data_IF_906774979845
#
_entry.id   IF_906774979845
#
_cell.length_a   1.000
_cell.length_b   1.000
_cell.length_c   1.000
_cell.angle_alpha   90.00
_cell.angle_beta   90.00
_cell.angle_gamma   90.00
#
_symmetry.space_group_name_H-M   'P 1'
#
loop_
_entity.id
_entity.type
_entity.pdbx_description
1 polymer ?
#
# COMPACT_ATOMS: atom_id res chain seq x y z
N UNK A 1 18.15 2.86 11.05
CA UNK A 1 18.31 3.57 10.00
C UNK A 1 17.29 4.21 9.61
N UNK A 2 16.23 4.34 9.59
CA UNK A 2 14.92 4.91 8.80
C UNK A 2 14.70 6.18 8.61
N UNK A 3 15.04 6.37 10.51
CA UNK A 3 15.06 7.98 10.62
C UNK A 3 15.80 8.80 9.73
N UNK A 4 17.06 8.76 10.09
CA UNK A 4 18.41 9.08 9.45
C UNK A 4 18.33 8.89 8.05
N UNK A 5 17.71 8.24 7.13
CA UNK A 5 17.59 7.92 5.64
C UNK A 5 16.55 8.90 5.68
N UNK A 6 15.36 9.08 6.32
CA UNK A 6 14.48 9.89 6.15
C UNK A 6 14.79 11.32 6.20
N UNK A 7 15.84 11.57 6.89
CA UNK A 7 16.01 13.20 6.95
C UNK A 7 17.07 13.61 5.58
N UNK A 8 17.62 12.51 4.58
CA UNK A 8 18.80 12.92 3.68
C UNK A 8 17.46 12.56 2.47
N UNK A 9 16.37 12.30 2.32
CA UNK A 9 15.73 11.59 1.26
C UNK A 9 15.50 13.63 0.83
N UNK A 10 15.25 13.44 -0.03
CA UNK A 10 14.78 14.73 -1.48
C UNK A 10 13.54 15.16 -0.83
N UNK A 11 13.23 16.26 -0.71
CA UNK A 11 11.58 17.43 -0.58
C UNK A 11 10.86 16.52 -1.30
N UNK A 12 11.05 15.97 -2.38
CA UNK A 12 10.09 15.65 -3.16
C UNK A 12 9.51 14.14 -2.96
N UNK A 13 10.45 13.34 -2.46
CA UNK A 13 10.31 11.47 -2.15
C UNK A 13 9.22 12.17 -0.35
N UNK A 14 9.64 12.93 0.15
CA UNK A 14 8.91 13.79 2.00
C UNK A 14 7.72 13.86 1.07
N UNK A 15 7.43 14.62 0.23
CA UNK A 15 6.03 15.27 -0.44
C UNK A 15 5.08 14.10 -0.59
N UNK A 16 5.59 13.24 -1.58
CA UNK A 16 5.34 11.25 -2.12
C UNK A 16 5.29 11.00 -1.04
N UNK A 17 6.00 10.55 0.14
CA UNK A 17 5.31 9.73 1.10
C UNK A 17 4.19 10.38 2.08
N UNK A 18 4.06 11.47 2.17
CA UNK A 18 3.27 12.27 2.82
C UNK A 18 1.50 12.30 2.07
N UNK A 19 1.56 12.34 0.50
CA UNK A 19 0.48 12.25 -0.34
C UNK A 19 -0.02 10.42 -0.05
N UNK A 20 1.10 9.76 -0.11
CA UNK A 20 0.63 8.60 0.11
C UNK A 20 -0.37 7.83 0.62
N UNK A 21 0.53 8.20 2.54
CA UNK A 21 0.10 8.29 3.64
C UNK A 21 -1.95 8.85 3.28
N UNK A 22 -1.64 10.12 3.24
CA UNK A 22 -3.06 10.79 2.63
C UNK A 22 -4.01 9.80 2.26
N UNK A 23 -3.60 9.02 1.21
CA UNK A 23 -4.38 8.40 -0.15
C UNK A 23 -4.70 7.02 1.04
N UNK A 24 -3.61 6.46 1.34
CA UNK A 24 -4.08 4.96 2.22
C UNK A 24 -5.16 5.38 3.33
N UNK A 25 -5.50 6.34 4.28
CA UNK A 25 -5.97 6.85 5.29
C UNK A 25 -7.40 7.15 4.07
N UNK A 26 -7.28 7.50 2.87
CA UNK A 26 -8.92 8.20 2.46
C UNK A 26 -9.40 7.05 1.89
N UNK A 27 -8.50 6.07 1.12
CA UNK A 27 -8.85 4.27 0.36
C UNK A 27 -9.48 3.63 1.70
N UNK A 28 -8.74 3.43 3.21
CA UNK A 28 -8.82 2.49 3.96
C UNK A 28 -10.38 3.20 4.79
N UNK A 29 -10.63 4.06 4.73
CA UNK A 29 -11.84 5.20 5.58
C UNK A 29 -13.05 4.21 4.55
N UNK A 30 -12.97 5.10 3.04
CA UNK A 30 -14.15 4.23 2.07
C UNK A 30 -14.09 3.06 2.37
N UNK A 31 -13.15 2.12 2.09
CA UNK A 31 -13.50 0.90 1.89
C UNK A 31 -13.80 0.35 3.42
N UNK A 32 -13.65 1.26 4.51
CA UNK A 32 -14.63 0.49 5.67
C UNK A 32 -16.14 0.96 5.37
N UNK A 33 -15.91 2.34 5.40
CA UNK A 33 -17.24 2.52 4.81
C UNK A 33 -18.31 1.85 3.63
N UNK A 34 -17.61 1.36 2.73
CA UNK A 34 -18.11 0.39 2.08
C UNK A 34 -18.50 -1.44 2.33
N UNK A 35 -18.22 -1.89 3.95
CA UNK A 35 -18.81 -2.41 4.62
C UNK A 35 -17.08 -3.60 4.99
N UNK A 36 -15.89 -3.07 4.20
CA UNK A 36 -14.99 -4.08 4.24
C UNK A 36 -14.20 -4.01 5.89
N UNK A 37 -14.30 -5.47 6.63
CA UNK A 37 -13.42 -5.37 7.84
C UNK A 37 -12.17 -6.12 8.07
N UNK A 38 -11.88 -6.33 7.09
CA UNK A 38 -10.56 -7.09 6.81
C UNK A 38 -9.63 -6.54 5.98
N UNK A 39 -8.39 -6.55 6.52
CA UNK A 39 -7.20 -5.53 5.54
C UNK A 39 -5.88 -5.72 5.82
N UNK A 40 -5.35 -5.98 4.74
CA UNK A 40 -3.54 -7.05 4.57
C UNK A 40 -3.40 -5.83 4.68
N UNK A 41 -2.11 -5.32 5.22
CA UNK A 41 -1.19 -4.22 4.65
C UNK A 41 0.41 -4.68 4.86
N UNK A 42 0.80 -4.61 3.20
CA UNK A 42 2.10 -5.61 3.22
C UNK A 42 3.16 -4.50 2.34
N UNK A 43 4.37 -4.15 3.35
CA UNK A 43 5.42 -3.07 3.18
C UNK A 43 4.58 -2.19 4.21
N UNK A 44 4.23 -2.39 5.40
CA UNK A 44 3.97 -1.24 5.86
C UNK A 44 4.64 -0.61 6.43
N UNK A 45 6.37 -0.47 6.40
CA UNK A 45 7.56 0.78 7.08
C UNK A 45 6.70 0.96 8.57
N UNK A 46 7.64 2.11 8.77
CA UNK A 46 7.31 2.44 10.41
C UNK A 46 6.32 3.27 10.80
N UNK A 47 5.68 2.87 11.88
CA UNK A 47 4.19 3.13 12.01
C UNK A 47 3.85 4.41 12.42
N UNK A 48 3.19 5.61 11.70
CA UNK A 48 2.60 6.73 11.82
C UNK A 48 1.55 6.91 11.87
N UNK A 49 0.98 7.37 13.27
CA UNK A 49 -0.47 8.33 13.02
C UNK A 49 -0.70 9.21 12.31
N UNK A 50 -2.29 8.87 11.79
CA UNK A 50 -2.93 7.64 12.20
C UNK A 50 -2.81 6.45 11.30
N UNK A 51 -2.79 5.46 11.89
CA UNK A 51 -1.98 3.98 11.13
C UNK A 51 -3.55 3.88 10.79
N UNK A 52 -3.30 2.37 9.61
CA UNK A 52 -4.13 1.93 8.87
C UNK A 52 -5.65 1.18 9.56
N UNK A 53 -5.16 0.49 10.95
CA UNK A 53 -6.20 -0.11 11.57
C UNK A 53 -6.40 0.85 12.93
N UNK A 54 -6.29 1.97 13.07
CA UNK A 54 -6.65 3.02 13.77
C UNK A 54 -8.05 3.99 12.73
N UNK A 55 -7.43 3.75 11.14
CA UNK A 55 -8.75 4.58 10.54
C UNK A 55 -9.47 3.29 10.19
N UNK A 56 -9.20 2.08 9.90
CA UNK A 56 -10.54 1.48 10.01
C UNK A 56 -11.32 1.14 10.79
N UNK A 57 -10.37 0.95 11.78
CA UNK A 57 -11.52 0.98 13.37
C UNK A 57 -11.65 1.88 13.58
N UNK A 58 -11.91 3.37 13.71
CA UNK A 58 -12.68 4.27 14.05
C UNK A 58 -14.40 3.86 12.80
N UNK A 59 -14.30 3.27 11.93
CA UNK A 59 -15.44 3.43 11.16
C UNK A 59 -15.88 2.36 11.75
N UNK A 60 -14.95 0.74 11.42
CA UNK A 60 -15.62 -0.35 11.81
C UNK A 60 -15.16 -0.83 13.11
N UNK A 61 -15.61 -1.04 14.58
CA UNK A 61 -14.65 -1.08 15.79
C UNK A 61 -13.90 -2.28 15.36
N UNK A 62 -14.80 -3.34 14.97
CA UNK A 62 -14.49 -4.73 15.09
C UNK A 62 -13.55 -5.35 13.89
N UNK A 63 -12.95 -4.11 12.83
CA UNK A 63 -11.94 -4.35 12.04
C UNK A 63 -10.88 -5.31 12.03
N UNK A 64 -10.52 -6.20 11.07
CA UNK A 64 -9.06 -7.06 11.73
C UNK A 64 -7.89 -6.49 10.73
N UNK A 65 -6.75 -6.80 11.35
CA UNK A 65 -5.64 -6.13 10.03
C UNK A 65 -4.98 -6.64 10.55
N UNK A 66 -4.36 -7.63 9.50
CA UNK A 66 -2.49 -8.14 9.39
C UNK A 66 -1.82 -7.12 8.60
N UNK A 67 -0.59 -6.37 9.51
CA UNK A 67 0.44 -5.53 8.83
C UNK A 67 1.23 -6.79 8.32
N UNK A 68 2.38 -6.99 7.29
CA UNK A 68 3.41 -7.57 6.88
C UNK A 68 4.58 -6.71 6.73
N UNK A 69 5.63 -6.85 6.99
CA UNK A 69 6.90 -6.08 6.64
C UNK A 69 8.31 -7.16 7.02
N UNK A 70 9.37 -6.44 6.29
CA UNK A 70 10.26 -7.62 6.00
C UNK A 70 10.98 -7.57 7.02
N UNK A 71 11.64 -6.15 7.33
CA UNK A 71 12.04 -5.53 8.42
C UNK A 71 11.84 -5.59 9.63
N UNK A 72 12.94 -6.73 10.62
CA UNK A 72 12.03 -6.98 11.54
C UNK A 72 12.30 -5.77 12.43
N UNK A 73 12.94 -4.54 12.67
CA UNK A 73 13.25 -3.67 13.04
C UNK A 73 11.67 -3.07 13.20
N UNK A 74 10.39 -2.68 12.11
CA UNK A 74 9.30 -2.52 11.65
C UNK A 74 8.56 -2.84 12.16
N UNK A 75 8.62 -4.37 12.56
CA UNK A 75 7.97 -5.32 13.06
C UNK A 75 7.74 -4.46 14.47
N UNK A 76 8.77 -5.17 15.16
CA UNK A 76 8.84 -4.55 16.34
C UNK A 76 8.88 -2.79 16.94
N UNK A 77 8.54 -2.48 15.77
CA UNK A 77 8.01 -0.67 16.66
C UNK A 77 6.34 -0.76 16.31
N UNK A 78 5.50 -2.16 15.24
CA UNK A 78 4.67 -2.14 15.00
C UNK A 78 4.08 -3.08 16.38
N UNK A 79 4.64 -3.90 16.53
CA UNK A 79 4.46 -4.30 17.84
C UNK A 79 4.10 -3.58 19.00
N UNK A 80 5.37 -2.63 19.05
CA UNK A 80 4.68 -1.86 20.68
C UNK A 80 3.73 -0.39 20.13
N UNK A 81 3.43 -0.38 19.11
CA UNK A 81 2.70 1.14 18.84
C UNK A 81 1.42 0.89 18.64
N UNK A 82 1.26 -0.17 17.81
CA UNK A 82 -0.40 -0.03 17.42
C UNK A 82 -1.05 -1.39 18.17
N UNK A 83 -1.41 -0.48 18.96
CA UNK A 83 -2.62 -0.70 19.87
C UNK A 83 -4.06 -0.77 19.28
N UNK A 84 -4.42 -1.92 19.14
CA UNK A 84 -6.29 -2.29 17.85
C UNK A 84 -7.09 -1.58 19.42
N UNK A 85 -8.60 -1.41 19.24
CA UNK A 85 -9.13 -1.43 20.09
C UNK A 85 -10.23 -2.59 20.38
N UNK A 86 -10.80 -2.40 21.88
CA UNK A 86 -10.98 -4.32 22.30
C UNK A 86 -11.88 -4.85 21.67
N UNK A 87 -12.76 -4.27 20.43
CA UNK A 87 -13.24 -5.59 19.19
C UNK A 87 -12.62 -5.69 18.24
N UNK A 88 -11.21 -4.84 17.81
CA UNK A 88 -10.98 -5.17 16.91
C UNK A 88 -9.66 -6.39 16.77
N UNK A 89 -9.04 -6.38 15.59
CA UNK A 89 -7.68 -7.05 15.65
C UNK A 89 -6.47 -6.56 15.08
N UNK A 90 -5.17 -6.54 15.86
CA UNK A 90 -4.11 -6.41 14.85
C UNK A 90 -3.65 -7.48 14.96
N UNK A 91 -2.53 -7.92 13.76
CA UNK A 91 -1.50 -9.14 14.19
C UNK A 91 -0.20 -8.44 12.98
N UNK A 92 0.68 -9.12 13.23
CA UNK A 92 2.05 -8.44 12.37
C UNK A 92 3.03 -10.27 12.07
N UNK A 93 3.49 -10.47 10.70
CA UNK A 93 3.67 -11.66 9.71
C UNK A 93 5.34 -10.33 9.62
N UNK A 94 6.19 -11.41 9.91
CA UNK A 94 7.69 -10.82 9.06
C UNK A 94 7.45 -11.90 8.18
N UNK A 95 7.49 -11.28 7.03
CA UNK A 95 7.85 -11.80 5.71
C UNK A 95 7.90 -10.92 4.15
N UNK A 96 8.97 -11.96 3.49
CA UNK A 96 8.97 -11.10 2.37
C UNK A 96 7.77 -11.13 1.23
N UNK A 97 7.14 -9.64 0.88
CA UNK A 97 6.40 -10.20 -0.72
C UNK A 97 6.35 -10.33 -1.80
N UNK A 98 8.24 -11.30 -2.02
CA UNK A 98 8.01 -12.26 -2.78
C UNK A 98 8.27 -13.68 -2.54
N UNK A 99 7.34 -13.72 -1.24
CA UNK A 99 6.90 -15.32 -1.09
C UNK A 99 5.57 -14.69 -0.32
N UNK A 100 4.95 -14.69 -1.61
CA UNK A 100 3.14 -14.49 -0.90
C UNK A 100 2.49 -16.00 -0.27
N UNK A 101 3.25 -16.93 -0.50
CA UNK A 101 2.48 -17.87 0.27
C UNK A 101 2.44 -18.06 1.65
N UNK A 102 3.89 -17.19 2.04
CA UNK A 102 4.08 -17.58 3.40
C UNK A 102 3.17 -16.42 4.15
N UNK A 103 2.85 -15.35 3.34
CA UNK A 103 2.39 -14.04 4.10
C UNK A 103 0.51 -14.55 4.02
N UNK A 104 0.07 -15.47 2.94
CA UNK A 104 -1.27 -15.72 2.83
C UNK A 104 -1.24 -16.89 3.84
N UNK A 105 -0.55 -17.84 4.53
CA UNK A 105 -0.91 -18.83 4.93
C UNK A 105 -0.74 -18.07 6.70
N UNK A 106 0.02 -17.05 7.34
CA UNK A 106 0.32 -16.51 8.20
C UNK A 106 -0.97 -15.71 8.50
N UNK A 107 -1.15 -14.95 7.45
CA UNK A 107 -2.90 -13.90 7.43
C UNK A 107 -3.84 -14.86 7.60
N UNK A 108 -4.14 -15.78 7.32
CA UNK A 108 -5.33 -16.98 7.59
C UNK A 108 -5.32 -17.14 9.11
N UNK A 109 -4.47 -16.90 9.99
CA UNK A 109 -4.61 -17.09 11.37
C UNK A 109 -5.83 -16.18 11.90
N UNK A 110 -5.70 -14.68 11.48
CA UNK A 110 -6.01 -13.68 11.59
C UNK A 110 -7.33 -13.07 10.86
N UNK A 111 -7.54 -13.50 9.39
CA UNK A 111 -8.31 -12.97 8.36
C UNK A 111 -8.95 -14.48 7.66
N UNK A 112 -10.45 -14.11 7.80
CA UNK A 112 -11.38 -15.20 6.88
C UNK A 112 -10.87 -14.89 5.27
N UNK A 113 -10.63 -15.77 4.39
CA UNK A 113 -10.31 -15.75 3.50
C UNK A 113 -11.52 -15.76 1.68
N UNK A 114 -12.66 -16.54 3.00
CA UNK A 114 -13.64 -16.63 2.12
C UNK A 114 -14.74 -15.21 2.80
N UNK A 115 -14.34 -14.47 3.22
CA UNK A 115 -14.58 -12.77 2.63
C UNK A 115 -14.27 -11.71 2.70
N UNK A 116 -14.42 -10.55 1.52
CA UNK A 116 -14.19 -9.51 1.52
C UNK A 116 -12.70 -9.40 2.10
N UNK A 117 -11.64 -8.91 1.57
CA UNK A 117 -10.84 -8.42 2.25
C UNK A 117 -9.93 -7.04 1.33
N UNK A 118 -9.22 -6.15 2.19
CA UNK A 118 -8.56 -5.10 1.39
C UNK A 118 -6.96 -5.23 1.72
N UNK A 119 -6.64 -5.68 0.18
CA UNK A 119 -4.48 -5.72 0.64
C UNK A 119 -4.06 -4.56 -0.05
N UNK A 120 -3.32 -4.02 0.75
CA UNK A 120 -2.57 -2.92 0.17
C UNK A 120 -1.25 -2.84 -0.06
N UNK A 121 -0.49 -2.46 -0.83
CA UNK A 121 0.81 -2.64 -1.32
C UNK A 121 1.19 -0.80 -1.27
N UNK A 122 1.44 -0.64 -0.97
CA UNK A 122 1.69 0.92 -0.82
C UNK A 122 2.84 1.26 -0.39
N UNK A 123 4.07 2.02 -2.03
CA UNK A 123 4.85 2.64 -1.64
C UNK A 123 6.12 0.95 -1.52
N UNK A 124 5.42 -0.23 -2.63
CA UNK A 124 6.58 -1.35 -1.96
C UNK A 124 7.10 -1.52 -3.42
N UNK A 125 6.09 -1.77 -4.51
CA UNK A 125 6.28 -1.89 -6.06
C UNK A 125 7.08 -1.40 -6.78
N UNK A 126 7.27 -0.08 -6.94
CA UNK A 126 8.86 0.60 -7.05
C UNK A 126 9.81 -0.43 -6.80
N UNK A 127 10.22 -0.81 -5.60
CA UNK A 127 11.01 -1.98 -5.09
C UNK A 127 11.11 -3.58 -5.99
N UNK A 128 10.42 -3.76 -6.62
CA UNK A 128 10.41 -4.75 -7.22
C UNK A 128 10.21 -4.74 -8.83
N UNK A 129 11.45 -4.93 -9.60
CA UNK A 129 11.97 -4.59 -10.93
C UNK A 129 11.21 -6.01 -11.52
N UNK A 130 11.01 -5.86 -13.13
CA UNK A 130 10.31 -6.75 -13.57
C UNK A 130 10.80 -7.99 -13.81
N UNK A 131 12.31 -8.13 -13.65
CA UNK A 131 12.79 -9.95 -13.52
C UNK A 131 12.14 -10.32 -12.24
N UNK A 132 11.34 -9.75 -11.03
CA UNK A 132 10.93 -10.57 -10.03
C UNK A 132 9.02 -10.25 -9.94
N UNK A 133 8.96 -10.31 -11.43
CA UNK A 133 7.68 -10.99 -11.88
C UNK A 133 6.31 -9.97 -10.58
N UNK A 134 6.46 -9.09 -10.13
CA UNK A 134 5.62 -8.11 -9.38
C UNK A 134 3.97 -8.12 -9.66
N UNK A 135 3.61 -8.47 -10.52
CA UNK A 135 1.85 -8.77 -11.29
C UNK A 135 1.85 -10.16 -11.30
N UNK A 136 2.62 -11.28 -11.13
CA UNK A 136 2.12 -12.55 -11.01
C UNK A 136 2.33 -12.61 -9.29
N UNK A 137 2.99 -11.71 -8.61
CA UNK A 137 3.16 -11.66 -6.77
C UNK A 137 1.30 -11.45 -6.58
N UNK A 138 1.42 -9.89 -7.50
CA UNK A 138 -0.32 -9.50 -6.94
C UNK A 138 -1.27 -10.62 -7.06
N UNK A 139 -1.51 -11.46 -8.75
CA UNK A 139 -1.93 -12.33 -8.97
C UNK A 139 -2.91 -13.19 -8.06
N UNK A 140 -1.40 -13.47 -7.24
CA UNK A 140 -1.20 -14.76 -6.34
C UNK A 140 -2.05 -14.40 -4.97
N UNK A 141 -2.00 -13.00 -4.70
CA UNK A 141 -2.67 -12.55 -3.33
C UNK A 141 -4.40 -12.63 -3.89
N UNK A 142 -4.28 -11.82 -5.40
CA UNK A 142 -5.93 -11.88 -5.48
C UNK A 142 -7.05 -12.86 -6.02
N UNK A 143 -5.75 -14.24 -6.24
CA UNK A 143 -6.54 -15.53 -7.05
C UNK A 143 -6.92 -16.43 -5.49
N UNK A 144 -6.08 -15.35 -3.86
CA UNK A 144 -6.31 -15.92 -2.93
C UNK A 144 -7.75 -15.72 -2.28
N UNK A 145 -8.32 -14.16 -2.82
CA UNK A 145 -9.00 -13.24 -2.27
C UNK A 145 -10.51 -13.85 -2.47
N UNK A 146 -11.50 -13.84 -1.69
CA UNK A 146 -12.95 -13.92 -2.01
C UNK A 146 -13.40 -12.89 -3.27
N UNK A 147 -14.01 -13.03 -4.38
CA UNK A 147 -14.96 -12.06 -5.13
C UNK A 147 -15.67 -10.90 -4.16
N UNK A 148 -15.28 -9.96 -4.68
CA UNK A 148 -15.75 -8.68 -3.66
C UNK A 148 -14.41 -7.98 -2.67
N UNK A 149 -13.04 -8.68 -2.81
CA UNK A 149 -12.40 -8.01 -2.38
C UNK A 149 -11.86 -6.44 -3.27
N UNK A 150 -10.84 -6.25 -2.26
CA UNK A 150 -10.34 -4.80 -3.17
C UNK A 150 -8.58 -5.32 -2.98
N UNK A 151 -8.21 -4.08 -3.87
CA UNK A 151 -6.48 -4.25 -4.09
C UNK A 151 -6.17 -2.53 -4.55
N UNK A 152 -5.54 -1.77 -3.05
CA UNK A 152 -5.02 -0.74 -2.57
C UNK A 152 -3.81 -0.53 -3.51
N UNK A 153 -3.10 -0.22 -4.59
CA UNK A 153 -1.59 -0.15 -4.85
C UNK A 153 -1.47 1.69 -4.95
N UNK A 154 0.03 1.60 -4.68
CA UNK A 154 0.82 3.02 -5.13
C UNK A 154 2.18 2.44 -5.90
N UNK A 155 2.42 3.90 -6.79
CA UNK A 155 3.64 3.46 -7.40
C UNK A 155 4.60 4.62 -7.57
N UNK A 156 5.44 4.86 -7.93
CA UNK A 156 6.55 5.70 -8.21
C UNK A 156 6.69 5.84 -9.89
N UNK A 157 5.91 7.42 -10.27
CA UNK A 157 5.68 7.80 -11.48
C UNK A 157 7.04 7.79 -12.55
N UNK A 158 7.28 7.27 -13.65
CA UNK A 158 8.46 7.50 -14.39
C UNK A 158 7.95 8.58 -15.33
N UNK A 159 6.49 8.79 -15.69
CA UNK A 159 6.35 9.73 -16.48
C UNK A 159 5.65 10.97 -16.50
N UNK A 160 5.79 11.24 -14.88
CA UNK A 160 4.89 12.69 -14.73
C UNK A 160 6.41 13.85 -14.48
N UNK A 161 7.43 13.57 -13.81
CA UNK A 161 8.65 14.68 -14.62
C UNK A 161 10.02 13.15 -14.42
N UNK A 162 10.68 13.34 -15.87
CA UNK A 162 11.48 12.45 -15.76
C UNK A 162 13.22 12.87 -15.38
N UNK A 163 13.52 13.83 -15.14
CA UNK A 163 14.53 14.36 -14.28
C UNK A 163 14.21 14.04 -12.58
N UNK A 164 13.25 14.18 -12.14
CA UNK A 164 12.95 14.04 -11.21
C UNK A 164 13.20 12.54 -10.82
N UNK A 165 12.26 11.92 -11.34
CA UNK A 165 12.56 9.69 -11.56
C UNK A 165 13.88 9.26 -12.03
N UNK A 166 14.81 10.34 -12.74
CA UNK A 166 16.30 9.48 -12.61
C UNK A 166 16.87 9.92 -11.50
N UNK A 167 16.68 11.17 -10.96
CA UNK A 167 17.20 11.60 -9.81
C UNK A 167 16.84 10.59 -8.81
N UNK A 168 15.65 10.15 -8.33
CA UNK A 168 15.34 9.48 -7.32
C UNK A 168 16.10 7.38 -7.80
N UNK A 169 16.10 7.48 -8.91
CA UNK A 169 16.75 6.26 -8.90
C UNK A 169 18.23 6.05 -8.85
N UNK A 170 18.76 7.42 -9.10
CA UNK A 170 20.48 7.57 -8.84
C UNK A 170 20.72 7.50 -7.17
N UNK A 171 19.43 8.26 -6.53
CA UNK A 171 20.03 8.07 -5.28
C UNK A 171 19.68 6.96 -4.65
N UNK A 172 18.58 6.20 -4.97
CA UNK A 172 17.89 4.88 -4.43
C UNK A 172 19.68 3.88 -4.68
N UNK A 173 19.82 4.06 -6.17
CA UNK A 173 21.31 3.14 -6.26
C UNK A 173 22.54 3.62 -5.45
N UNK A 174 22.79 4.91 -4.94
CA UNK A 174 23.72 5.06 -4.51
C UNK A 174 23.85 4.21 -3.01
N UNK A 175 22.77 4.21 -2.14
CA UNK A 175 22.24 3.33 -1.19
C UNK A 175 22.06 1.90 -1.53
N UNK A 176 22.43 1.41 -2.75
CA UNK A 176 22.30 -0.38 -3.08
C UNK A 176 20.89 -0.54 -3.40
N UNK A 177 19.82 0.16 -3.02
CA UNK A 177 18.52 -0.37 -3.34
C UNK A 177 18.03 0.24 -4.97
N UNK A 178 17.84 -0.54 -5.71
CA UNK A 178 17.00 -0.58 -7.12
C UNK A 178 15.75 -0.02 -6.54
N UNK A 179 15.67 0.88 -7.62
CA UNK A 179 14.19 1.69 -7.76
C UNK A 179 13.63 1.52 -9.18
N UNK A 180 12.14 1.03 -9.20
CA UNK A 180 12.04 0.42 -10.76
C UNK A 180 10.61 1.28 -11.00
N UNK A 181 11.07 2.57 -11.53
CA UNK A 181 9.54 3.52 -11.65
C UNK A 181 9.17 3.27 -12.80
N UNK A 182 7.75 3.50 -12.89
CA UNK A 182 6.69 2.84 -13.80
C UNK A 182 6.10 4.43 -14.85
N UNK A 183 5.37 4.01 -15.94
CA UNK A 183 4.82 4.70 -16.64
C UNK A 183 3.02 4.32 -16.20
N UNK A 184 2.40 5.49 -16.32
CA UNK A 184 0.85 5.11 -15.89
C UNK A 184 0.45 4.22 -16.75
N UNK A 185 0.68 3.63 -17.56
CA UNK A 185 0.44 2.62 -19.02
C UNK A 185 1.24 1.37 -18.02
N UNK A 186 2.03 1.29 -17.85
CA UNK A 186 2.44 0.07 -17.14
C UNK A 186 2.37 0.02 -15.98
N UNK A 187 1.82 0.69 -14.96
CA UNK A 187 1.72 0.41 -13.52
C UNK A 187 0.19 -0.16 -14.18
N UNK A 188 -0.50 0.54 -15.02
CA UNK A 188 -2.24 -0.07 -14.96
C UNK A 188 -2.06 -1.42 -15.26
N UNK A 189 -1.23 -2.07 -15.86
CA UNK A 189 -1.09 -3.80 -15.77
C UNK A 189 -1.46 -4.58 -14.56
N UNK A 190 -1.17 -4.04 -13.76
CA UNK A 190 -0.91 -4.26 -12.23
C UNK A 190 -2.52 -4.27 -11.55
N UNK A 191 -3.35 -3.90 -12.47
CA UNK A 191 -4.74 -4.61 -12.46
C UNK A 191 -5.53 -4.78 -13.46
N UNK A 192 -4.76 -5.78 -14.53
CA UNK A 192 -5.46 -6.55 -15.25
C UNK A 192 -6.36 -7.77 -14.45
N UNK A 193 -7.64 -7.91 -15.19
CA UNK A 193 -8.33 -8.55 -14.51
C UNK A 193 -9.43 -8.58 -13.62
N UNK A 194 -8.85 -7.25 -13.06
CA UNK A 194 -9.45 -6.58 -11.82
C UNK A 194 -10.59 -5.08 -12.02
N UNK A 195 -11.48 -4.98 -11.06
CA UNK A 195 -12.46 -3.59 -11.59
C UNK A 195 -12.08 -2.61 -10.92
N UNK A 196 -11.01 -1.32 -11.83
CA UNK A 196 -10.77 -0.30 -11.03
C UNK A 196 -11.94 0.59 -10.56
N UNK A 197 -11.92 0.84 -9.38
CA UNK A 197 -12.82 1.99 -8.63
C UNK A 197 -13.11 3.49 -9.14
N UNK A 198 -13.77 4.06 -9.02
CA UNK A 198 -13.63 5.89 -9.42
C UNK A 198 -12.66 6.05 -8.05
N UNK A 199 -12.02 7.43 -8.30
CA UNK A 199 -12.14 7.77 -9.83
C UNK A 199 -10.93 7.28 -10.76
N UNK A 200 -10.31 6.14 -10.32
CA UNK A 200 -9.31 5.47 -11.27
C UNK A 200 -8.25 5.46 -11.47
N UNK A 201 -7.61 5.21 -12.20
CA UNK A 201 -6.27 5.45 -11.83
C UNK A 201 -5.50 7.11 -12.21
N UNK A 202 -5.05 7.23 -10.71
CA UNK A 202 -4.86 8.97 -10.62
C UNK A 202 -3.57 9.18 -9.86
N UNK A 203 -3.48 10.73 -10.08
CA UNK A 203 -1.67 10.92 -8.73
C UNK A 203 -2.74 10.65 -7.54
N UNK A 204 -1.91 10.65 -6.87
CA UNK A 204 -2.19 9.91 -5.29
C UNK A 204 -2.99 11.32 -4.56
N UNK A 205 -2.92 12.58 -4.50
CA UNK A 205 -3.69 13.67 -4.33
C UNK A 205 -5.15 13.64 -4.95
N UNK A 206 -5.01 13.22 -5.91
CA UNK A 206 -6.33 13.27 -6.79
C UNK A 206 -7.87 12.19 -6.37
N UNK A 207 -7.08 10.89 -5.86
CA UNK A 207 -7.77 10.11 -5.22
C UNK A 207 -8.95 10.32 -4.13
N UNK A 208 -10.07 10.73 -4.69
CA UNK A 208 -11.59 11.00 -3.89
C UNK A 208 -12.28 10.46 -4.18
N UNK A 209 -13.13 9.18 -2.78
CA UNK A 209 -13.98 8.21 -3.35
C UNK A 209 -15.23 9.27 -3.13
N UNK A 210 -16.18 10.65 -3.48
CA UNK A 210 -17.45 10.98 -2.79
C UNK A 210 -16.95 12.64 -2.63
N UNK A 211 -15.75 12.95 -2.31
CA UNK A 211 -15.14 14.29 -2.28
C UNK A 211 -14.18 15.14 -3.22
N UNK A 212 -14.66 16.81 -3.48
CA UNK A 212 -13.44 16.82 -4.81
C UNK A 212 -12.56 17.20 -3.89
N UNK A 213 -11.33 16.85 -4.95
CA UNK A 213 -9.82 16.58 -4.82
C UNK A 213 -9.71 18.16 -4.43
N UNK A 214 -8.52 17.63 -3.18
CA UNK A 214 -7.96 18.89 -2.98
C UNK A 214 -7.07 19.70 -4.22
N UNK A 215 -6.76 21.07 -3.60
CA UNK A 215 -5.66 21.64 -5.14
C UNK A 215 -4.81 20.92 -5.47
N UNK A 216 -4.58 20.99 -6.95
CA UNK A 216 -3.71 20.51 -7.77
C UNK A 216 -2.17 20.58 -7.21
N UNK A 217 -1.58 19.75 -6.38
CA UNK A 217 -0.29 19.70 -6.01
C UNK A 217 0.48 18.98 -6.50
N UNK A 218 1.89 19.09 -7.09
CA UNK A 218 2.87 18.21 -7.64
C UNK A 218 2.75 16.90 -6.90
N UNK A 219 2.77 15.24 -7.62
CA UNK A 219 2.39 13.92 -7.48
C UNK A 219 3.57 13.20 -8.39
N UNK A 220 4.60 12.29 -8.08
CA UNK A 220 5.32 11.74 -8.38
C UNK A 220 4.53 10.20 -8.44
N UNK A 221 3.40 10.14 -7.75
CA UNK A 221 3.13 8.63 -7.39
C UNK A 221 1.65 8.82 -7.64
N UNK A 222 1.28 7.51 -8.56
CA UNK A 222 0.09 6.78 -8.90
C UNK A 222 -0.86 6.05 -8.14
N UNK A 223 -1.96 6.25 -8.17
CA UNK A 223 -2.61 5.36 -7.09
C UNK A 223 -3.85 4.82 -7.61
N UNK A 224 -4.71 3.64 -7.26
CA UNK A 224 -5.60 3.40 -7.77
C UNK A 224 -6.50 2.03 -6.45
N UNK A 225 -7.69 2.20 -6.85
CA UNK A 225 -8.17 1.03 -6.04
C UNK A 225 -8.89 0.30 -6.75
N UNK A 226 -8.98 -1.62 -6.68
CA UNK A 226 -9.75 -1.84 -8.01
C UNK A 226 -10.19 -2.82 -6.74
N UNK A 227 -11.47 -3.46 -7.35
CA UNK A 227 -11.98 -4.71 -6.63
C UNK A 227 -11.79 -6.10 -7.56
N UNK A 228 -11.85 -6.82 -6.68
CA UNK A 228 -11.65 -8.52 -7.05
C UNK A 228 -13.35 -9.02 -7.31
N UNK A 229 -13.63 -9.08 -9.06
CA UNK A 229 -14.55 -9.86 -9.56
C UNK A 229 -15.45 -10.92 -8.69
#
# INVERSE_FOLDING_TARGET
VDQQVAELLPVEAKVGARQQRSFMNRATAWLASEGVTQFLDIGTGIPTEPNLHQTAQEIRPSARVVYCDNDPIVLRHAEALLVSRPEGVTDYVHADVREPAIILDAARETLDFDRPIALSLLGLLHFLPDAEKPIDIIRTFTDAMAPGSYVVLSHGASDVNEEIGQQSEDEYKKGGIQLALRSREEFSRFFEGLEIVAPGLVKAPEWFNGTPAPTQEFSGIYVAVARVP
#
